data_IF_061339452302
#
_entry.id   IF_061339452302
#
_cell.length_a   1.000
_cell.length_b   1.000
_cell.length_c   1.000
_cell.angle_alpha   90.00
_cell.angle_beta   90.00
_cell.angle_gamma   90.00
#
_symmetry.space_group_name_H-M   'P 1'
#
loop_
_entity.id
_entity.type
_entity.pdbx_description
1 polymer ?
#
# COMPACT_ATOMS: atom_id res chain seq x y z
N UNK A 1 13.18 64.40 -0.38
CA UNK A 1 12.02 63.42 0.75
C UNK A 1 12.82 62.50 0.68
N UNK A 2 12.48 61.80 1.55
CA UNK A 2 13.06 60.38 1.55
C UNK A 2 12.27 59.45 1.30
N UNK A 3 12.28 58.36 0.02
CA UNK A 3 11.35 57.60 0.01
C UNK A 3 10.80 56.06 0.65
N UNK A 4 9.43 56.49 1.06
CA UNK A 4 9.18 55.88 2.35
C UNK A 4 9.61 54.19 2.09
N UNK A 5 10.27 53.68 3.30
CA UNK A 5 10.68 52.18 3.17
C UNK A 5 9.45 51.53 3.79
N UNK A 6 8.53 51.47 3.28
CA UNK A 6 6.93 50.70 3.62
C UNK A 6 7.35 48.67 3.74
N UNK A 7 8.44 48.44 3.66
CA UNK A 7 8.90 46.83 3.80
C UNK A 7 10.21 46.70 4.38
N UNK A 8 10.46 45.66 4.90
CA UNK A 8 11.92 45.14 5.44
C UNK A 8 12.57 44.80 3.98
N UNK A 9 14.18 44.74 4.76
CA UNK A 9 15.30 44.66 3.70
C UNK A 9 15.49 43.92 2.87
N UNK A 10 14.31 42.48 3.42
CA UNK A 10 14.58 41.28 2.88
C UNK A 10 12.84 40.51 2.05
N UNK A 11 12.50 41.90 1.81
CA UNK A 11 11.14 41.96 1.50
C UNK A 11 11.04 42.02 -0.57
N UNK A 12 10.87 40.79 -1.04
CA UNK A 12 10.46 40.90 -2.89
C UNK A 12 9.31 41.46 -2.72
N UNK A 13 9.70 42.32 -4.19
CA UNK A 13 8.37 43.48 -4.37
C UNK A 13 7.96 43.55 -5.42
N UNK A 14 7.05 42.30 -6.46
CA UNK A 14 6.84 42.66 -7.33
C UNK A 14 5.61 43.71 -8.11
N UNK A 15 5.84 44.71 -8.50
CA UNK A 15 4.59 45.59 -9.15
C UNK A 15 4.14 45.36 -10.52
N UNK A 16 2.59 45.17 -9.58
CA UNK A 16 1.45 44.89 -10.84
C UNK A 16 1.46 43.91 -12.11
N UNK A 17 2.14 44.87 -13.16
CA UNK A 17 2.56 43.70 -14.18
C UNK A 17 3.55 42.72 -14.41
N UNK A 18 4.49 42.67 -13.85
CA UNK A 18 5.92 42.03 -13.45
C UNK A 18 5.22 41.45 -12.66
N UNK A 19 4.58 41.13 -11.27
CA UNK A 19 3.73 40.19 -10.48
C UNK A 19 2.98 38.98 -11.45
N UNK A 20 1.92 39.88 -12.48
CA UNK A 20 1.21 38.76 -13.04
C UNK A 20 1.93 37.98 -14.08
N UNK A 21 3.14 38.79 -14.83
CA UNK A 21 4.17 37.79 -15.60
C UNK A 21 4.74 36.73 -14.94
N UNK A 22 5.28 37.01 -13.94
CA UNK A 22 5.39 35.87 -12.67
C UNK A 22 4.74 34.66 -12.63
N UNK A 23 3.91 35.24 -12.10
CA UNK A 23 2.22 33.96 -11.84
C UNK A 23 2.34 33.67 -13.00
N UNK A 24 1.71 33.99 -13.86
CA UNK A 24 1.35 33.24 -15.45
C UNK A 24 2.49 32.28 -16.06
N UNK A 25 4.05 32.99 -15.60
CA UNK A 25 5.02 32.11 -16.15
C UNK A 25 4.90 30.91 -15.14
N UNK A 26 4.96 30.96 -13.74
CA UNK A 26 5.01 29.62 -12.71
C UNK A 26 3.66 28.71 -12.90
N UNK A 27 2.68 29.71 -13.33
CA UNK A 27 1.09 28.24 -13.49
C UNK A 27 1.25 27.48 -14.63
N UNK A 28 2.16 28.15 -15.90
CA UNK A 28 2.59 27.59 -17.57
C UNK A 28 3.78 26.52 -16.79
N UNK A 29 4.53 26.82 -16.71
CA UNK A 29 5.47 26.29 -15.75
C UNK A 29 5.32 24.66 -15.23
N UNK A 30 4.35 24.82 -14.16
CA UNK A 30 3.88 23.95 -13.60
C UNK A 30 2.87 22.67 -14.72
N UNK A 31 1.88 23.75 -15.98
CA UNK A 31 1.03 22.61 -16.33
C UNK A 31 1.90 21.81 -17.65
N UNK A 32 3.39 22.58 -17.60
CA UNK A 32 4.23 21.89 -18.54
C UNK A 32 4.65 20.37 -18.54
N UNK A 33 5.00 20.26 -17.15
CA UNK A 33 5.65 19.23 -16.29
C UNK A 33 4.84 18.55 -16.07
N UNK A 34 3.44 18.72 -15.81
CA UNK A 34 2.12 17.93 -16.06
C UNK A 34 1.27 17.49 -17.34
N UNK A 35 1.31 18.33 -18.17
CA UNK A 35 0.93 17.98 -19.52
C UNK A 35 1.34 16.48 -20.28
N UNK A 36 2.49 15.89 -19.85
CA UNK A 36 3.01 14.90 -20.50
C UNK A 36 2.27 13.88 -19.69
N UNK A 37 1.65 14.11 -18.60
CA UNK A 37 1.11 12.67 -17.51
C UNK A 37 -0.21 12.24 -17.62
N UNK A 38 -0.82 13.71 -18.93
CA UNK A 38 -2.69 13.27 -18.77
C UNK A 38 -2.62 12.14 -19.91
N UNK A 39 -3.52 11.28 -19.05
CA UNK A 39 -4.23 10.05 -20.64
C UNK A 39 -3.58 8.97 -20.35
N UNK A 40 -4.37 7.99 -20.74
CA UNK A 40 -3.90 7.17 -21.20
C UNK A 40 -2.50 6.09 -21.55
N UNK A 41 -2.03 6.40 -22.26
CA UNK A 41 -0.48 6.60 -22.95
C UNK A 41 0.42 8.13 -22.13
N UNK A 42 -0.20 8.63 -20.83
CA UNK A 42 0.59 9.81 -20.26
C UNK A 42 1.78 9.24 -19.46
N UNK A 43 2.83 9.59 -19.70
CA UNK A 43 4.06 9.31 -19.19
C UNK A 43 4.31 9.37 -17.52
N UNK A 44 4.87 8.44 -16.89
CA UNK A 44 5.20 8.37 -15.55
C UNK A 44 6.23 9.33 -15.41
N UNK A 45 6.03 10.13 -13.94
CA UNK A 45 7.25 10.63 -13.55
C UNK A 45 8.13 10.10 -12.64
N UNK A 46 9.55 9.94 -12.18
CA UNK A 46 10.51 9.75 -11.20
C UNK A 46 10.65 11.01 -10.27
N UNK A 47 10.45 11.00 -9.08
CA UNK A 47 10.96 11.85 -8.15
C UNK A 47 11.64 10.92 -7.41
N UNK A 48 12.88 12.13 -6.39
CA UNK A 48 13.81 11.25 -6.20
C UNK A 48 13.62 12.33 -4.93
N UNK A 49 13.61 11.84 -3.93
CA UNK A 49 13.46 12.48 -2.45
C UNK A 49 15.10 12.87 -1.81
N UNK A 50 15.17 13.50 -1.15
CA UNK A 50 16.59 14.31 -0.09
C UNK A 50 17.17 13.22 0.38
N UNK A 51 16.32 11.82 0.79
CA UNK A 51 16.92 10.83 1.35
C UNK A 51 17.63 9.35 0.32
N UNK A 52 17.18 9.98 -0.54
CA UNK A 52 17.18 8.85 -2.32
C UNK A 52 16.34 8.01 -2.24
N UNK A 53 15.12 8.39 -1.97
CA UNK A 53 13.82 7.19 -2.30
C UNK A 53 13.51 7.60 -3.66
N UNK A 54 13.48 6.92 -4.72
CA UNK A 54 12.60 7.05 -5.53
C UNK A 54 11.10 6.58 -6.00
N UNK A 55 10.13 7.21 -6.17
CA UNK A 55 9.01 7.01 -6.24
C UNK A 55 8.70 7.69 -7.96
N UNK A 56 7.83 6.68 -8.13
CA UNK A 56 7.66 6.69 -9.79
C UNK A 56 5.83 6.58 -9.51
N UNK A 57 5.50 7.86 -10.52
CA UNK A 57 3.66 8.39 -10.04
C UNK A 57 3.63 8.85 -11.75
N UNK A 58 2.48 8.15 -11.87
CA UNK A 58 0.93 9.20 -12.69
C UNK A 58 0.52 10.08 -12.34
N UNK A 59 0.03 9.75 -10.83
CA UNK A 59 -0.86 10.83 -10.19
C UNK A 59 -0.11 11.84 -9.72
N UNK A 60 -1.07 13.23 -10.48
CA UNK A 60 -0.99 14.06 -10.26
C UNK A 60 -0.90 14.99 -9.08
N UNK A 61 -1.68 14.26 -7.97
CA UNK A 61 -1.71 14.71 -6.52
C UNK A 61 -0.22 14.21 -5.77
N UNK A 62 0.15 12.86 -6.02
CA UNK A 62 1.32 12.06 -5.44
C UNK A 62 2.23 13.46 -5.79
N UNK A 63 2.66 13.47 -7.13
CA UNK A 63 3.35 14.56 -7.66
C UNK A 63 3.74 16.02 -7.22
N UNK A 64 2.61 16.90 -6.98
CA UNK A 64 2.75 18.03 -6.50
C UNK A 64 2.86 17.87 -4.85
N UNK A 65 2.47 16.78 -3.88
CA UNK A 65 2.61 16.90 -2.45
C UNK A 65 4.23 16.01 -2.69
N UNK A 66 4.94 15.92 -3.09
CA UNK A 66 6.33 14.99 -3.01
C UNK A 66 7.44 16.28 -3.90
N UNK A 67 6.62 17.01 -4.65
CA UNK A 67 7.35 18.25 -5.61
C UNK A 67 7.92 19.40 -4.86
N UNK A 68 8.75 19.53 -4.54
CA UNK A 68 9.23 21.04 -3.78
C UNK A 68 9.41 21.87 -4.37
N UNK A 69 8.12 22.53 -4.49
CA UNK A 69 7.61 23.91 -5.27
C UNK A 69 7.99 25.04 -4.14
N UNK A 70 9.17 26.17 -5.19
CA UNK A 70 9.40 27.42 -4.41
C UNK A 70 8.35 28.49 -4.75
N UNK A 71 7.58 28.01 -5.82
CA UNK A 71 7.25 29.35 -6.15
C UNK A 71 5.54 29.60 -5.46
N UNK A 72 5.20 30.76 -4.92
CA UNK A 72 3.73 30.84 -4.11
C UNK A 72 2.98 30.27 -5.05
N UNK A 73 2.84 30.76 -6.25
CA UNK A 73 2.04 30.82 -7.09
C UNK A 73 1.36 29.48 -7.29
N UNK A 74 2.52 28.78 -7.62
CA UNK A 74 2.59 27.20 -7.93
C UNK A 74 2.41 26.63 -6.72
N UNK A 75 2.33 26.77 -5.55
CA UNK A 75 2.12 26.43 -4.30
C UNK A 75 0.65 26.60 -4.27
N UNK A 76 0.15 27.62 -4.43
CA UNK A 76 -1.60 28.19 -4.52
C UNK A 76 -2.10 27.02 -5.60
N UNK A 77 -1.82 26.74 -6.34
CA UNK A 77 -2.03 25.74 -7.52
C UNK A 77 -2.17 24.05 -6.97
N UNK A 78 -0.93 24.07 -6.31
CA UNK A 78 -0.65 22.64 -6.28
C UNK A 78 -1.77 22.54 -5.13
N UNK A 79 -2.19 23.11 -4.33
CA UNK A 79 -2.92 23.06 -3.40
C UNK A 79 -4.74 23.04 -3.47
N UNK A 80 -4.91 24.17 -4.24
CA UNK A 80 -6.23 24.21 -4.72
C UNK A 80 -6.43 22.23 -5.56
N UNK A 81 -5.34 21.81 -6.43
CA UNK A 81 -5.35 20.58 -7.32
C UNK A 81 -5.89 19.46 -5.98
N UNK A 82 -4.71 19.76 -4.77
CA UNK A 82 -5.19 18.60 -3.77
C UNK A 82 -6.30 18.55 -3.31
N UNK A 83 -6.79 19.72 -3.07
CA UNK A 83 -8.24 20.19 -2.70
C UNK A 83 -9.29 19.33 -3.19
N UNK A 84 -9.30 19.29 -4.58
CA UNK A 84 -9.88 18.87 -5.67
C UNK A 84 -10.38 17.74 -5.48
N UNK A 85 -8.78 16.78 -5.82
CA UNK A 85 -8.48 15.66 -5.46
C UNK A 85 -9.49 14.89 -4.22
N UNK A 86 -8.70 15.05 -3.07
CA UNK A 86 -9.89 14.98 -1.85
C UNK A 86 -11.43 14.59 -2.23
N UNK A 87 -11.92 15.50 -2.94
CA UNK A 87 -13.54 15.81 -3.53
C UNK A 87 -13.38 14.00 -4.37
N UNK A 88 -13.06 14.39 -5.54
CA UNK A 88 -13.37 13.67 -6.53
C UNK A 88 -12.48 12.52 -6.92
N UNK A 89 -11.29 12.32 -6.20
CA UNK A 89 -10.13 11.59 -6.38
C UNK A 89 -9.61 11.28 -8.06
N UNK A 90 -9.38 11.88 -8.51
CA UNK A 90 -9.24 11.99 -9.78
C UNK A 90 -9.48 13.99 -10.82
N UNK A 91 -8.49 13.32 -11.85
CA UNK A 91 -8.84 14.79 -12.44
C UNK A 91 -7.54 15.70 -12.30
N UNK A 92 -7.17 15.80 -10.89
CA UNK A 92 -5.57 16.76 -10.89
C UNK A 92 -4.76 17.69 -11.79
N UNK A 93 -4.49 16.51 -12.37
CA UNK A 93 -3.26 17.25 -13.65
C UNK A 93 -4.52 17.88 -14.93
N UNK A 94 -6.40 17.40 -14.48
CA UNK A 94 -7.19 18.16 -15.90
C UNK A 94 -7.02 19.89 -15.38
N UNK A 95 -7.26 19.76 -14.03
CA UNK A 95 -7.35 20.88 -13.50
C UNK A 95 -6.21 21.93 -13.51
N UNK A 96 -4.82 21.34 -13.32
CA UNK A 96 -4.17 22.42 -13.59
C UNK A 96 -3.39 22.78 -14.72
N UNK A 97 -3.83 21.50 -16.08
CA UNK A 97 -3.78 22.23 -17.24
C UNK A 97 -4.77 23.26 -17.57
N UNK A 98 -6.06 23.20 -17.37
CA UNK A 98 -7.05 24.36 -17.33
C UNK A 98 -6.70 25.38 -16.78
N UNK A 99 -6.44 25.52 -15.90
CA UNK A 99 -5.66 26.97 -15.07
C UNK A 99 -4.67 27.14 -15.59
N UNK A 100 -3.84 26.60 -16.20
CA UNK A 100 -2.66 27.30 -16.86
C UNK A 100 -2.48 27.91 -18.44
N UNK A 101 -3.97 26.87 -18.76
CA UNK A 101 -4.37 27.49 -20.27
C UNK A 101 -5.11 29.11 -19.81
N UNK A 102 -5.89 28.90 -19.30
CA UNK A 102 -6.81 29.81 -18.61
C UNK A 102 -6.42 31.14 -18.74
N UNK A 103 -5.60 31.30 -17.74
CA UNK A 103 -3.96 32.28 -17.60
C UNK A 103 -3.57 32.55 -18.77
N UNK A 104 -2.72 31.39 -19.45
CA UNK A 104 -2.54 31.78 -20.81
C UNK A 104 -3.21 32.64 -21.85
N UNK A 105 -4.87 32.36 -21.65
CA UNK A 105 -5.14 33.21 -22.62
C UNK A 105 -5.80 34.49 -22.15
N UNK A 106 -5.65 34.67 -20.97
CA UNK A 106 -6.10 36.04 -19.94
C UNK A 106 -4.85 36.96 -20.38
N UNK A 107 -3.17 35.96 -20.21
CA UNK A 107 -2.30 37.06 -20.68
C UNK A 107 -2.21 37.89 -22.14
N UNK A 108 -3.00 37.01 -22.79
CA UNK A 108 -3.16 37.48 -24.23
C UNK A 108 -3.98 38.73 -24.43
N UNK A 109 -4.74 38.60 -23.80
CA UNK A 109 -6.07 40.00 -23.56
C UNK A 109 -5.36 41.16 -23.29
N UNK A 110 -4.75 40.73 -21.78
CA UNK A 110 -4.07 41.84 -20.75
C UNK A 110 -3.15 42.53 -21.89
N UNK A 111 -2.75 42.06 -22.74
CA UNK A 111 -0.94 42.42 -23.58
C UNK A 111 -1.96 42.94 -24.63
N UNK A 112 -3.05 42.94 -24.94
CA UNK A 112 -3.87 43.46 -25.85
C UNK A 112 -4.83 45.13 -25.25
N UNK A 113 -4.55 44.66 -23.86
CA UNK A 113 -4.91 46.61 -22.88
C UNK A 113 -5.77 46.32 -22.43
N UNK A 114 -6.61 44.83 -22.12
CA UNK A 114 -7.76 44.75 -21.13
C UNK A 114 -7.23 44.78 -19.53
N UNK A 115 -8.22 45.15 -19.17
CA UNK A 115 -8.20 45.33 -17.93
C UNK A 115 -8.12 44.13 -16.72
N UNK A 116 -7.12 43.29 -15.99
CA UNK A 116 -7.27 41.65 -15.47
C UNK A 116 -9.16 41.81 -14.61
N UNK A 117 -9.79 42.77 -14.43
CA UNK A 117 -11.26 42.99 -13.67
C UNK A 117 -11.92 42.11 -14.62
N UNK A 118 -12.30 42.69 -16.15
CA UNK A 118 -13.24 41.92 -16.90
C UNK A 118 -12.33 40.90 -16.89
N UNK A 119 -11.88 40.46 -17.17
CA UNK A 119 -11.30 39.05 -17.67
C UNK A 119 -12.41 37.86 -15.99
N UNK A 120 -11.41 38.69 -15.03
CA UNK A 120 -12.13 37.91 -14.15
C UNK A 120 -14.10 37.54 -13.78
N UNK A 121 -14.03 38.65 -14.13
CA UNK A 121 -15.69 38.82 -14.02
C UNK A 121 -16.14 37.89 -15.43
N UNK A 122 -15.73 37.83 -16.48
CA UNK A 122 -15.79 37.25 -17.81
C UNK A 122 -15.69 35.45 -17.44
N UNK A 123 -14.79 35.37 -16.21
CA UNK A 123 -14.34 33.86 -16.22
C UNK A 123 -15.91 33.07 -14.90
N UNK A 124 -16.59 34.69 -14.70
CA UNK A 124 -17.41 34.24 -13.68
C UNK A 124 -19.21 34.74 -13.62
N UNK A 125 -19.19 34.52 -15.04
CA UNK A 125 -20.53 34.18 -15.80
C UNK A 125 -21.79 33.20 -14.80
N UNK A 126 -22.48 33.21 -14.49
CA UNK A 126 -23.18 32.56 -13.40
C UNK A 126 -24.37 31.89 -14.42
N UNK A 127 -24.71 32.21 -15.95
CA UNK A 127 -25.67 31.18 -16.30
C UNK A 127 -24.84 30.29 -17.00
N UNK A 128 -23.79 30.55 -17.81
CA UNK A 128 -22.82 29.03 -18.18
C UNK A 128 -22.72 28.27 -17.09
N UNK A 129 -21.88 28.80 -15.61
CA UNK A 129 -21.70 27.75 -14.76
C UNK A 129 -23.44 27.19 -14.26
N UNK A 130 -24.41 27.83 -14.18
CA UNK A 130 -25.75 26.76 -13.83
C UNK A 130 -26.02 26.34 -14.91
N UNK A 131 -25.69 26.36 -16.33
CA UNK A 131 -26.15 25.32 -17.40
C UNK A 131 -25.44 24.09 -17.42
N UNK A 132 -23.91 24.37 -16.81
CA UNK A 132 -23.83 23.04 -16.55
C UNK A 132 -23.63 22.39 -15.29
N UNK A 133 -24.24 22.98 -14.81
CA UNK A 133 -24.69 22.39 -13.06
C UNK A 133 -25.53 21.64 -13.58
N UNK A 134 -26.95 22.39 -13.82
CA UNK A 134 -27.77 21.53 -14.18
C UNK A 134 -28.04 20.60 -14.86
N UNK A 135 -26.81 20.26 -16.25
CA UNK A 135 -26.50 19.15 -17.22
C UNK A 135 -26.24 18.00 -16.30
N UNK A 136 -25.06 18.38 -15.34
CA UNK A 136 -24.44 17.46 -14.36
C UNK A 136 -25.22 17.11 -13.67
N UNK A 137 -26.48 17.71 -12.83
CA UNK A 137 -27.21 17.12 -12.08
C UNK A 137 -28.31 16.32 -13.07
N UNK A 138 -28.49 16.65 -13.84
CA UNK A 138 -29.97 15.54 -14.89
C UNK A 138 -28.89 14.38 -15.05
N UNK A 139 -27.77 14.55 -15.55
CA UNK A 139 -26.92 13.05 -15.92
C UNK A 139 -26.68 12.02 -13.82
N UNK A 140 -26.72 13.01 -12.78
CA UNK A 140 -26.69 11.97 -12.15
C UNK A 140 -27.68 11.49 -11.78
N UNK A 141 -29.04 12.52 -11.92
CA UNK A 141 -30.46 11.87 -11.95
C UNK A 141 -30.70 11.00 -12.37
N UNK A 142 -30.39 10.89 -13.81
CA UNK A 142 -30.75 9.54 -14.63
C UNK A 142 -29.83 8.27 -14.40
N UNK A 143 -29.12 8.67 -13.63
CA UNK A 143 -27.79 7.45 -13.17
C UNK A 143 -28.25 6.50 -11.61
N UNK A 144 -29.02 7.31 -11.05
CA UNK A 144 -29.97 7.00 -9.68
C UNK A 144 -31.16 6.04 -10.07
N UNK A 145 -31.97 6.89 -11.03
CA UNK A 145 -32.98 6.41 -11.49
C UNK A 145 -33.14 5.13 -12.34
N UNK A 146 -31.94 4.63 -12.97
CA UNK A 146 -31.30 3.39 -13.54
C UNK A 146 -31.39 2.24 -12.32
N UNK A 147 -30.09 2.54 -11.45
CA UNK A 147 -30.53 1.76 -10.00
C UNK A 147 -31.54 1.62 -9.56
N UNK A 148 -32.57 2.25 -9.48
CA UNK A 148 -33.90 2.37 -8.88
C UNK A 148 -34.49 1.08 -9.68
N UNK A 149 -34.78 1.46 -11.19
CA UNK A 149 -35.31 0.49 -11.98
C UNK A 149 -34.58 -0.95 -12.23
N UNK A 150 -32.95 -1.01 -11.80
CA UNK A 150 -32.67 -2.27 -11.65
C UNK A 150 -33.62 -3.02 -10.23
N UNK A 151 -33.10 -2.05 -9.05
CA UNK A 151 -34.02 -2.41 -7.53
C UNK A 151 -35.23 -3.07 -7.99
N UNK A 152 -35.98 -2.75 -8.57
CA UNK A 152 -37.53 -2.88 -8.49
C UNK A 152 -37.64 -3.81 -9.57
N UNK A 153 -36.83 -3.89 -10.53
CA UNK A 153 -37.02 -5.79 -11.43
C UNK A 153 -36.42 -6.62 -10.88
N UNK A 154 -35.47 -6.78 -9.79
CA UNK A 154 -35.12 -7.97 -9.02
C UNK A 154 -35.78 -7.85 -7.22
N UNK A 155 -36.01 -6.85 -6.59
CA UNK A 155 -37.12 -6.36 -5.62
C UNK A 155 -38.58 -6.92 -6.07
N UNK A 156 -39.16 -6.50 -6.75
CA UNK A 156 -40.38 -6.97 -7.48
C UNK A 156 -40.94 -8.05 -6.94
N UNK A 157 -39.98 -9.37 -7.00
CA UNK A 157 -40.47 -10.82 -6.51
C UNK A 157 -39.72 -11.55 -5.11
N UNK A 158 -39.23 -10.59 -4.67
CA UNK A 158 -39.25 -10.85 -3.09
C UNK A 158 -38.37 -9.86 -2.39
N UNK A 159 -38.64 -9.93 -0.80
CA UNK A 159 -38.21 -9.21 0.13
C UNK A 159 -36.90 -8.95 0.53
N UNK A 160 -36.62 -8.78 -0.84
CA UNK A 160 -34.34 -8.80 -0.54
C UNK A 160 -33.98 -7.26 -0.36
N UNK A 161 -33.17 -7.37 0.20
CA UNK A 161 -32.49 -5.92 0.78
C UNK A 161 -31.30 -5.54 -0.19
N UNK A 162 -31.19 -4.27 -1.17
CA UNK A 162 -30.15 -4.19 -2.04
C UNK A 162 -28.91 -3.04 -1.83
N UNK A 163 -28.23 -3.50 -1.92
CA UNK A 163 -26.82 -2.66 -1.30
C UNK A 163 -26.11 -2.27 -2.68
N UNK A 164 -25.72 -0.68 -2.97
CA UNK A 164 -24.74 -0.40 -3.53
C UNK A 164 -23.67 -0.04 -2.81
N UNK A 165 -22.06 -0.54 -4.02
CA UNK A 165 -20.96 -0.53 -3.40
C UNK A 165 -19.96 0.65 -4.01
N UNK A 166 -20.10 1.52 -4.42
CA UNK A 166 -19.10 2.90 -4.89
C UNK A 166 -18.07 2.94 -4.55
N UNK A 167 -17.01 2.63 -5.59
CA UNK A 167 -15.50 3.15 -5.58
C UNK A 167 -15.02 4.30 -4.87
N UNK A 168 -16.36 5.76 -5.51
CA UNK A 168 -15.64 7.17 -5.72
C UNK A 168 -16.93 7.52 -4.38
N UNK A 169 -16.87 9.06 -4.65
CA UNK A 169 -17.83 9.45 -3.73
C UNK A 169 -19.31 9.24 -4.15
N UNK A 170 -20.24 9.18 -3.68
CA UNK A 170 -22.23 9.55 -4.25
C UNK A 170 -22.04 10.65 -3.24
N UNK A 171 -22.93 11.70 -4.07
CA UNK A 171 -23.31 12.61 -3.87
C UNK A 171 -25.09 12.87 -2.72
N UNK A 172 -24.94 14.06 -2.04
CA UNK A 172 -25.66 13.80 -1.25
C UNK A 172 -27.32 13.40 -1.37
N UNK A 173 -27.31 14.14 -2.65
CA UNK A 173 -29.11 14.18 -3.45
C UNK A 173 -29.29 12.53 -3.66
N UNK A 174 -28.45 11.89 -4.50
CA UNK A 174 -28.71 10.69 -4.50
C UNK A 174 -28.71 9.63 -3.50
N UNK A 175 -27.75 10.15 -2.33
CA UNK A 175 -27.94 9.64 -1.19
C UNK A 175 -29.35 9.36 -0.59
N UNK A 176 -29.94 10.37 -0.53
CA UNK A 176 -31.21 10.93 -0.09
C UNK A 176 -32.21 10.16 -0.81
N UNK A 177 -32.15 10.16 -2.27
CA UNK A 177 -33.03 9.65 -3.36
C UNK A 177 -32.70 8.04 -3.27
N UNK A 178 -31.86 7.14 -2.85
CA UNK A 178 -31.29 5.61 -2.81
C UNK A 178 -32.44 5.56 -1.19
N UNK A 179 -31.61 6.07 -0.11
CA UNK A 179 -32.44 6.01 1.21
C UNK A 179 -33.82 6.11 1.11
N UNK A 180 -34.37 6.86 0.52
CA UNK A 180 -35.91 6.89 0.29
C UNK A 180 -36.35 5.34 -0.22
N UNK A 181 -35.82 4.72 -0.85
CA UNK A 181 -36.19 3.67 -2.05
C UNK A 181 -35.57 2.37 -1.28
N UNK A 182 -34.86 2.93 0.18
CA UNK A 182 -34.49 1.57 0.97
C UNK A 182 -33.37 0.92 0.28
N UNK A 183 -32.42 1.25 -0.36
CA UNK A 183 -30.87 0.96 -1.23
C UNK A 183 -30.17 1.38 0.08
N UNK A 184 -29.00 0.49 0.68
CA UNK A 184 -28.12 1.34 1.22
C UNK A 184 -26.95 1.07 0.72
N UNK A 185 -26.27 3.04 0.75
CA UNK A 185 -25.29 2.89 -0.57
C UNK A 185 -23.94 3.20 0.37
N UNK A 186 -23.15 2.80 -0.16
CA UNK A 186 -21.44 2.69 0.52
C UNK A 186 -20.52 3.65 -0.67
N UNK A 187 -20.39 4.50 0.04
CA UNK A 187 -19.25 5.44 -0.89
C UNK A 187 -18.35 5.33 -0.41
N UNK A 188 -16.96 5.67 -1.42
CA UNK A 188 -15.77 5.67 -1.23
C UNK A 188 -14.58 4.11 -0.48
N UNK A 189 -15.72 2.96 -1.09
CA UNK A 189 -15.19 1.36 -1.12
C UNK A 189 -13.43 1.47 -1.36
N UNK A 190 -12.57 1.18 -1.01
CA UNK A 190 -11.16 0.97 -1.81
C UNK A 190 -11.28 -0.15 -2.22
N UNK A 191 -10.22 -0.30 -3.47
CA UNK A 191 -10.09 -1.25 -4.50
C UNK A 191 -9.98 -2.41 -4.32
N UNK A 192 -9.16 -2.57 -3.33
CA UNK A 192 -9.08 -4.32 -2.55
C UNK A 192 -10.40 -4.81 -1.95
N UNK A 193 -11.29 -4.27 -1.55
CA UNK A 193 -12.32 -4.18 -1.40
C UNK A 193 -13.72 -4.59 -2.62
N UNK A 194 -13.64 -3.80 -3.75
CA UNK A 194 -14.32 -4.17 -4.44
C UNK A 194 -13.76 -5.33 -5.43
N UNK A 195 -12.67 -5.79 -5.47
CA UNK A 195 -11.85 -7.20 -5.38
C UNK A 195 -12.31 -8.16 -5.15
N UNK A 196 -12.03 -7.71 -3.73
CA UNK A 196 -13.06 -9.05 -2.70
C UNK A 196 -14.61 -9.18 -2.66
N UNK A 197 -14.93 -8.28 -3.13
CA UNK A 197 -16.52 -8.26 -3.07
C UNK A 197 -16.61 -9.07 -4.26
N UNK A 198 -16.65 -8.49 -5.35
CA UNK A 198 -16.51 -9.56 -6.17
C UNK A 198 -16.27 -10.67 -6.67
N UNK A 199 -15.14 -11.42 -5.80
CA UNK A 199 -14.64 -12.90 -5.65
C UNK A 199 -15.37 -13.89 -4.39
N UNK A 200 -16.36 -12.83 -3.63
CA UNK A 200 -16.90 -13.40 -2.57
C UNK A 200 -18.22 -13.74 -2.55
N UNK A 201 -19.30 -12.48 -3.23
CA UNK A 201 -20.66 -12.23 -3.62
C UNK A 201 -20.82 -12.70 -4.68
N UNK A 202 -19.33 -13.15 -6.29
CA UNK A 202 -19.92 -13.38 -7.20
C UNK A 202 -20.21 -12.33 -8.28
N UNK A 203 -20.14 -11.27 -7.86
CA UNK A 203 -20.94 -10.14 -8.78
C UNK A 203 -19.59 -9.66 -9.74
N UNK A 204 -20.09 -9.31 -10.50
CA UNK A 204 -19.18 -8.33 -11.59
C UNK A 204 -19.05 -6.78 -11.59
N UNK A 205 -17.62 -6.30 -11.20
CA UNK A 205 -17.67 -4.82 -11.13
C UNK A 205 -17.76 -4.13 -12.56
N UNK A 206 -18.67 -3.68 -12.62
CA UNK A 206 -19.28 -2.57 -13.73
C UNK A 206 -18.66 -0.98 -13.64
N UNK A 207 -18.16 -0.97 -14.53
CA UNK A 207 -17.50 0.57 -14.46
C UNK A 207 -18.87 1.63 -15.23
N UNK A 208 -19.96 1.78 -15.91
CA UNK A 208 -20.67 1.98 -16.65
C UNK A 208 -21.92 1.72 -15.91
N UNK A 209 -23.18 2.59 -15.85
CA UNK A 209 -24.33 2.18 -15.50
C UNK A 209 -25.44 1.95 -16.27
N UNK A 210 -24.78 1.73 -17.54
CA UNK A 210 -25.74 0.80 -18.91
C UNK A 210 -25.30 -0.24 -18.81
N UNK A 211 -24.46 -0.41 -18.22
CA UNK A 211 -23.98 -1.95 -18.63
C UNK A 211 -24.80 -3.01 -17.17
N UNK A 212 -25.32 -2.17 -16.28
CA UNK A 212 -26.31 -2.65 -15.05
C UNK A 212 -27.00 -3.89 -15.50
N UNK A 213 -26.67 -5.16 -15.30
CA UNK A 213 -27.84 -6.11 -16.05
C UNK A 213 -27.92 -7.25 -14.55
N UNK A 214 -28.63 -8.09 -14.46
CA UNK A 214 -29.23 -9.00 -13.08
C UNK A 214 -28.18 -9.78 -13.23
N UNK A 215 -27.32 -9.75 -14.41
CA UNK A 215 -26.36 -11.19 -13.80
C UNK A 215 -24.72 -10.58 -13.18
N UNK A 216 -25.00 -9.37 -13.35
CA UNK A 216 -23.90 -8.44 -12.79
C UNK A 216 -24.04 -8.60 -11.03
N UNK A 217 -25.09 -8.86 -10.61
CA UNK A 217 -25.33 -8.49 -9.23
C UNK A 217 -24.56 -10.06 -8.38
N UNK A 218 -24.09 -9.35 -7.18
CA UNK A 218 -23.02 -10.20 -6.29
C UNK A 218 -24.57 -10.66 -5.39
N UNK A 219 -24.67 -11.94 -4.60
CA UNK A 219 -25.61 -12.44 -3.43
C UNK A 219 -24.68 -12.45 -2.42
N UNK A 220 -25.52 -12.29 -0.98
CA UNK A 220 -25.03 -11.64 0.00
C UNK A 220 -26.02 -12.33 1.08
N UNK A 221 -26.21 -13.55 1.87
CA UNK A 221 -26.88 -13.73 3.06
C UNK A 221 -27.27 -12.74 3.63
N UNK A 222 -26.14 -11.75 4.52
CA UNK A 222 -26.49 -11.19 5.52
C UNK A 222 -25.67 -9.84 5.32
N UNK A 223 -26.16 -8.64 5.29
CA UNK A 223 -25.82 -7.35 5.69
C UNK A 223 -26.16 -6.55 6.41
N UNK A 224 -25.53 -6.24 7.51
CA UNK A 224 -25.67 -5.33 8.80
C UNK A 224 -24.52 -4.57 8.98
N UNK A 225 -24.72 -3.40 9.85
CA UNK A 225 -24.33 -2.21 10.55
C UNK A 225 -23.77 -3.01 11.57
N UNK A 226 -22.12 -2.86 11.90
CA UNK A 226 -22.19 -2.98 13.66
C UNK A 226 -20.98 -1.92 14.01
N UNK A 227 -21.17 -1.34 15.29
CA UNK A 227 -20.26 -0.49 15.80
C UNK A 227 -19.02 -0.87 16.01
N UNK A 228 -18.12 -0.57 16.10
CA UNK A 228 -17.16 -1.23 16.93
C UNK A 228 -16.47 0.54 17.58
N UNK A 229 -16.53 0.74 18.54
CA UNK A 229 -16.01 2.19 19.30
C UNK A 229 -17.12 2.99 18.41
N UNK A 230 -16.16 4.05 18.14
CA UNK A 230 -16.84 5.27 17.57
C UNK A 230 -17.30 4.98 16.18
N UNK A 231 -16.41 4.16 15.68
CA UNK A 231 -17.09 3.82 14.03
C UNK A 231 -17.73 2.57 13.70
N UNK A 232 -18.58 2.87 12.45
CA UNK A 232 -19.35 1.80 12.07
C UNK A 232 -18.51 1.36 10.77
N UNK A 233 -18.72 -0.17 10.90
CA UNK A 233 -18.55 -1.01 9.70
C UNK A 233 -19.85 -1.66 9.29
N UNK A 234 -19.50 -1.93 8.37
CA UNK A 234 -20.68 -2.74 7.74
C UNK A 234 -20.14 -3.69 7.12
N UNK A 235 -20.63 -5.09 8.05
CA UNK A 235 -20.79 -6.45 7.57
C UNK A 235 -21.47 -7.08 6.09
N UNK A 236 -20.92 -7.72 5.18
CA UNK A 236 -21.36 -8.22 4.74
C UNK A 236 -20.74 -10.29 4.77
N UNK A 237 -22.10 -10.79 4.87
CA UNK A 237 -21.50 -12.05 5.09
C UNK A 237 -22.89 -13.38 4.39
N UNK A 238 -22.38 -14.62 4.92
CA UNK A 238 -22.75 -15.32 3.61
C UNK A 238 -23.13 -15.06 2.63
N UNK A 239 -21.78 -14.90 1.92
CA UNK A 239 -21.79 -15.01 0.46
C UNK A 239 -21.69 -16.02 -0.27
N UNK A 240 -22.25 -16.19 -1.77
CA UNK A 240 -21.85 -17.70 -2.10
C UNK A 240 -20.61 -18.74 -2.49
N UNK A 241 -19.61 -17.65 -1.85
CA UNK A 241 -18.40 -18.47 -2.25
C UNK A 241 -17.92 -18.26 -0.47
N UNK A 242 -17.75 -19.65 0.21
CA UNK A 242 -17.34 -19.58 1.77
C UNK A 242 -16.26 -19.50 1.49
N UNK A 243 -14.57 -19.17 0.32
CA UNK A 243 -13.47 -19.28 0.52
C UNK A 243 -13.05 -18.26 0.88
N UNK A 244 -13.55 -16.74 0.69
CA UNK A 244 -13.42 -15.67 0.99
C UNK A 244 -13.98 -15.08 2.91
N UNK A 245 -12.94 -15.23 3.43
CA UNK A 245 -12.86 -15.20 4.79
C UNK A 245 -12.59 -13.65 5.21
N UNK A 246 -12.70 -12.94 6.40
CA UNK A 246 -11.83 -11.65 6.77
C UNK A 246 -11.85 -12.10 8.45
N UNK A 247 -10.38 -11.80 8.89
CA UNK A 247 -9.94 -11.70 10.11
C UNK A 247 -10.19 -10.77 10.60
N UNK A 248 -11.85 -10.48 11.52
CA UNK A 248 -11.09 -9.18 12.42
C UNK A 248 -10.39 -8.83 13.34
N UNK A 249 -9.33 -7.92 13.61
CA UNK A 249 -8.18 -7.94 14.74
C UNK A 249 -8.60 -6.57 15.20
N UNK A 250 -8.92 -7.44 16.94
CA UNK A 250 -9.53 -6.08 17.81
C UNK A 250 -8.47 -5.84 18.61
N UNK A 251 -8.18 -4.61 18.63
CA UNK A 251 -6.42 -3.94 19.74
C UNK A 251 -6.98 -2.24 20.31
N UNK A 252 -6.23 -2.40 21.30
CA UNK A 252 -6.48 -1.31 22.11
C UNK A 252 -5.49 -0.13 21.32
N UNK A 253 -4.16 -0.19 21.06
CA UNK A 253 -3.41 0.83 19.99
C UNK A 253 -3.26 0.23 18.45
N UNK A 254 -2.80 0.80 17.93
CA UNK A 254 -2.73 0.70 16.16
C UNK A 254 -0.60 0.50 16.27
N UNK A 255 -0.36 0.75 17.12
CA UNK A 255 1.29 -0.53 16.90
C UNK A 255 0.65 -1.97 17.36
N UNK A 256 -0.15 -2.56 18.17
CA UNK A 256 -0.50 -3.62 18.97
C UNK A 256 -0.96 -4.59 17.07
N UNK A 257 -2.15 -3.67 16.84
CA UNK A 257 -2.84 -4.20 16.20
C UNK A 257 -2.09 -4.11 14.92
N UNK A 258 -0.90 -3.81 14.18
CA UNK A 258 0.15 -4.28 13.13
C UNK A 258 0.78 -4.97 13.97
N UNK A 259 1.16 -5.69 15.21
CA UNK A 259 2.20 -6.92 15.71
C UNK A 259 0.77 -7.90 15.47
N UNK A 260 -0.21 -7.64 15.71
CA UNK A 260 -1.42 -9.08 15.78
C UNK A 260 -1.52 -9.36 14.20
N UNK A 261 -1.55 -8.33 13.63
CA UNK A 261 -1.28 -8.91 12.02
C UNK A 261 -0.41 -9.39 11.31
N UNK A 262 0.54 -8.64 11.46
CA UNK A 262 2.02 -9.41 11.20
C UNK A 262 1.79 -10.83 11.36
N UNK A 263 1.96 -11.13 13.15
CA UNK A 263 1.78 -12.36 13.60
C UNK A 263 0.67 -13.30 13.07
N UNK A 264 -0.42 -12.97 12.94
CA UNK A 264 -1.46 -13.77 12.33
C UNK A 264 -1.15 -14.05 10.47
N UNK A 265 -0.79 -13.59 10.08
CA UNK A 265 -0.09 -13.59 8.17
C UNK A 265 0.94 -14.65 8.59
N UNK A 266 1.81 -14.61 9.62
CA UNK A 266 3.13 -15.74 9.77
C UNK A 266 2.43 -16.64 9.89
N UNK A 267 1.35 -16.87 11.28
CA UNK A 267 0.94 -17.87 11.30
C UNK A 267 0.55 -18.50 10.48
N UNK A 268 -0.67 -17.97 9.76
CA UNK A 268 -1.47 -18.84 8.43
C UNK A 268 -0.60 -18.94 7.67
N UNK A 269 0.58 -18.60 7.64
CA UNK A 269 1.70 -18.99 6.47
C UNK A 269 2.24 -20.03 6.59
N UNK A 270 2.95 -20.05 8.05
CA UNK A 270 3.27 -21.50 8.57
C UNK A 270 2.37 -22.50 8.56
N UNK A 271 0.97 -22.58 8.80
CA UNK A 271 0.04 -23.56 8.50
C UNK A 271 -0.32 -23.83 7.16
N UNK A 272 -0.17 -23.22 5.82
CA UNK A 272 -0.67 -23.19 4.90
C UNK A 272 0.99 -23.87 4.15
N UNK A 273 2.18 -23.58 4.60
CA UNK A 273 3.56 -24.37 4.33
C UNK A 273 3.10 -25.64 4.74
N UNK A 274 2.80 -25.57 6.29
CA UNK A 274 2.77 -27.04 6.42
C UNK A 274 1.64 -28.21 5.96
N UNK A 275 0.91 -27.89 5.46
CA UNK A 275 -0.37 -28.07 4.78
C UNK A 275 0.05 -28.83 2.84
N UNK A 276 0.80 -27.79 2.27
CA UNK A 276 1.69 -27.94 1.57
C UNK A 276 2.78 -28.89 1.15
N UNK A 277 3.50 -28.69 2.20
CA UNK A 277 4.47 -29.46 2.20
C UNK A 277 4.27 -31.20 2.61
N UNK A 278 3.24 -31.26 3.55
CA UNK A 278 2.70 -32.29 3.95
C UNK A 278 3.88 -33.29 5.03
N UNK A 279 4.81 -32.21 5.94
CA UNK A 279 5.95 -32.61 6.56
C UNK A 279 6.53 -31.29 7.38
N UNK A 280 6.37 -31.83 8.94
CA UNK A 280 7.38 -30.88 9.57
C UNK A 280 8.59 -31.44 10.55
N UNK A 281 9.20 -30.22 10.10
CA UNK A 281 10.87 -31.08 11.09
C UNK A 281 10.68 -30.71 12.49
N UNK A 282 11.87 -30.97 13.55
CA UNK A 282 11.57 -30.87 14.70
C UNK A 282 12.26 -29.27 14.86
N UNK A 283 11.71 -28.53 15.79
CA UNK A 283 12.68 -27.13 15.83
C UNK A 283 13.26 -27.16 16.94
N UNK A 284 13.45 -25.67 17.33
CA UNK A 284 14.07 -25.51 18.73
C UNK A 284 15.87 -25.76 18.62
N UNK A 285 16.28 -25.61 17.12
CA UNK A 285 17.46 -25.88 16.79
C UNK A 285 17.61 -27.35 16.76
N UNK A 286 17.12 -28.23 16.72
CA UNK A 286 17.40 -29.56 16.55
C UNK A 286 17.71 -30.25 15.61
N UNK A 287 16.60 -29.59 14.40
CA UNK A 287 17.59 -30.17 12.87
C UNK A 287 18.50 -29.71 12.70
N UNK A 288 19.58 -28.54 13.05
CA UNK A 288 20.98 -27.67 12.96
C UNK A 288 21.46 -28.89 13.62
N UNK A 289 21.58 -28.76 14.84
CA UNK A 289 22.21 -29.97 15.66
C UNK A 289 22.78 -31.47 14.69
N UNK A 290 21.85 -32.24 14.46
CA UNK A 290 21.03 -33.01 13.51
C UNK A 290 22.38 -33.24 11.92
N UNK A 291 22.23 -32.24 11.72
CA UNK A 291 22.50 -31.53 10.45
C UNK A 291 24.55 -31.90 10.95
N UNK A 292 24.33 -30.57 11.84
CA UNK A 292 26.18 -30.58 11.79
C UNK A 292 26.78 -32.13 12.39
N UNK A 293 26.11 -33.00 12.82
CA UNK A 293 26.82 -33.79 13.43
C UNK A 293 26.70 -34.99 12.09
N UNK A 294 25.88 -35.29 11.68
CA UNK A 294 25.74 -35.63 10.03
C UNK A 294 26.81 -35.49 8.77
N UNK A 295 27.56 -33.88 9.18
CA UNK A 295 28.50 -33.14 8.18
C UNK A 295 29.70 -33.80 8.79
N UNK A 296 29.80 -33.87 10.37
CA UNK A 296 31.08 -34.47 10.75
C UNK A 296 31.31 -35.63 10.52
N UNK A 297 30.24 -36.43 10.13
CA UNK A 297 30.30 -37.87 9.95
C UNK A 297 31.21 -37.87 8.77
N UNK A 298 29.70 -36.92 7.92
CA UNK A 298 30.44 -37.21 6.29
C UNK A 298 32.10 -36.80 6.21
N UNK A 299 32.40 -36.20 6.56
CA UNK A 299 33.78 -35.05 6.76
C UNK A 299 35.34 -36.40 6.80
N UNK A 300 35.16 -37.15 7.47
CA UNK A 300 35.50 -38.77 7.77
C UNK A 300 35.80 -38.97 5.71
N UNK A 301 34.77 -39.08 5.23
CA UNK A 301 34.55 -39.73 3.68
C UNK A 301 35.18 -38.42 3.18
N UNK A 302 35.22 -37.73 2.83
CA UNK A 302 35.77 -36.84 2.00
C UNK A 302 37.16 -36.44 2.26
N UNK A 303 38.17 -36.63 0.97
CA UNK A 303 40.02 -36.35 1.04
C UNK A 303 40.12 -35.06 0.63
N UNK A 304 41.08 -34.10 1.07
CA UNK A 304 41.53 -33.16 0.96
C UNK A 304 41.19 -31.71 1.49
N UNK A 305 41.32 -31.12 0.96
CA UNK A 305 41.29 -29.27 1.74
C UNK A 305 39.33 -29.37 1.45
N UNK A 306 38.78 -29.47 1.12
CA UNK A 306 37.00 -29.52 0.88
C UNK A 306 36.89 -30.00 2.65
N UNK A 307 37.86 -30.72 2.90
CA UNK A 307 37.13 -31.15 4.40
C UNK A 307 37.33 -30.57 5.40
N UNK A 308 38.28 -28.85 5.49
CA UNK A 308 37.79 -27.92 6.03
C UNK A 308 36.75 -27.15 5.95
N UNK A 309 36.23 -26.79 4.32
CA UNK A 309 34.76 -26.06 4.30
C UNK A 309 33.92 -26.96 5.09
N UNK A 310 33.63 -28.68 4.76
CA UNK A 310 32.54 -29.16 5.55
C UNK A 310 32.59 -28.91 7.06
N UNK A 311 33.95 -29.10 7.25
CA UNK A 311 33.69 -28.35 9.19
C UNK A 311 33.42 -27.09 9.23
N UNK A 312 33.67 -26.50 8.49
CA UNK A 312 33.37 -25.06 9.11
C UNK A 312 31.58 -24.29 8.76
N UNK A 313 31.50 -25.74 7.63
CA UNK A 313 29.92 -25.37 7.23
C UNK A 313 29.07 -25.55 8.63
N UNK A 314 29.06 -27.01 9.34
CA UNK A 314 28.67 -27.98 10.43
C UNK A 314 28.82 -27.11 11.70
N UNK A 315 29.99 -26.52 11.85
CA UNK A 315 30.35 -25.69 13.25
C UNK A 315 29.54 -24.23 12.79
N UNK A 316 29.05 -23.42 11.80
CA UNK A 316 28.25 -22.85 11.71
C UNK A 316 26.94 -22.70 12.02
N UNK A 317 25.99 -24.04 11.28
CA UNK A 317 24.76 -24.31 11.49
C UNK A 317 24.81 -24.47 13.10
N UNK A 318 25.54 -24.72 14.15
CA UNK A 318 25.82 -24.90 15.55
C UNK A 318 25.28 -23.02 15.91
N UNK A 319 25.50 -21.92 15.38
CA UNK A 319 24.96 -20.43 15.40
C UNK A 319 23.47 -20.52 16.18
N UNK A 320 23.14 -21.42 15.88
CA UNK A 320 21.72 -20.97 16.17
C UNK A 320 21.23 -21.14 17.39
N UNK A 321 21.24 -22.97 17.65
CA UNK A 321 21.25 -23.38 19.56
C UNK A 321 22.16 -22.15 20.12
N UNK A 322 23.30 -22.14 19.94
CA UNK A 322 24.44 -21.16 20.51
C UNK A 322 23.28 -19.72 21.06
N UNK A 323 22.27 -19.29 20.02
CA UNK A 323 21.90 -17.64 20.19
C UNK A 323 20.97 -18.24 20.27
N UNK A 324 19.88 -19.16 20.44
CA UNK A 324 18.75 -19.84 21.40
C UNK A 324 19.08 -19.69 23.21
N UNK A 325 20.17 -20.34 22.96
CA UNK A 325 20.86 -19.96 24.63
C UNK A 325 21.49 -19.11 25.23
N UNK A 326 21.69 -18.18 24.44
CA UNK A 326 22.42 -16.50 24.61
C UNK A 326 21.39 -15.91 25.18
N UNK A 327 20.15 -15.73 24.20
CA UNK A 327 19.24 -15.18 24.03
C UNK A 327 18.42 -15.31 25.41
N UNK A 328 18.06 -16.54 25.84
CA UNK A 328 17.63 -17.41 26.91
C UNK A 328 18.30 -17.06 28.03
N UNK A 329 19.53 -15.95 28.78
CA UNK A 329 20.27 -16.09 29.30
C UNK A 329 21.14 -17.18 29.84
N UNK A 330 21.13 -18.12 28.97
CA UNK A 330 21.89 -19.21 29.52
C UNK A 330 23.19 -19.56 29.04
N UNK A 331 24.75 -19.91 29.62
CA UNK A 331 25.95 -20.29 28.52
C UNK A 331 25.32 -21.08 27.33
N UNK A 332 25.85 -20.43 26.45
CA UNK A 332 25.50 -20.77 25.15
C UNK A 332 26.39 -22.23 24.69
N UNK A 333 27.83 -22.31 25.69
CA UNK A 333 28.72 -23.30 25.39
C UNK A 333 27.97 -24.47 25.89
N UNK A 334 27.74 -24.46 27.40
CA UNK A 334 27.51 -25.34 28.68
C UNK A 334 26.05 -25.95 27.66
N UNK A 335 25.87 -25.37 27.56
CA UNK A 335 24.03 -25.96 27.04
C UNK A 335 24.04 -26.53 25.64
N UNK A 336 25.19 -26.05 24.76
CA UNK A 336 25.61 -27.26 23.18
C UNK A 336 26.29 -28.04 23.68
N UNK A 337 27.02 -28.32 24.59
CA UNK A 337 27.67 -29.91 24.61
C UNK A 337 26.77 -30.75 25.38
N UNK A 338 25.72 -30.13 26.19
CA UNK A 338 24.76 -31.01 27.03
C UNK A 338 23.73 -31.53 25.39
N UNK A 339 23.33 -30.59 24.91
CA UNK A 339 22.34 -30.96 23.66
C UNK A 339 23.17 -32.19 22.73
N UNK A 340 24.47 -31.87 22.55
CA UNK A 340 25.43 -32.81 21.65
C UNK A 340 25.37 -33.76 21.96
N UNK A 341 25.79 -33.56 23.49
CA UNK A 341 26.26 -35.28 24.10
C UNK A 341 24.77 -36.41 24.13
N UNK A 342 23.38 -35.14 24.67
CA UNK A 342 22.09 -36.12 24.20
C UNK A 342 21.79 -36.91 22.97
N UNK A 343 22.01 -35.94 21.87
CA UNK A 343 21.51 -36.21 20.98
C UNK A 343 22.55 -37.12 20.65
N UNK A 344 23.96 -37.44 20.64
CA UNK A 344 24.47 -38.72 20.16
C UNK A 344 24.20 -40.28 21.24
N UNK A 345 23.20 -40.23 22.40
CA UNK A 345 23.01 -40.84 23.11
C UNK A 345 21.60 -41.38 22.48
N UNK A 346 20.93 -40.51 22.54
CA UNK A 346 19.29 -40.57 22.31
C UNK A 346 19.31 -41.09 20.59
N UNK A 347 19.66 -40.46 19.86
CA UNK A 347 20.03 -40.34 18.07
C UNK A 347 18.62 -39.66 17.99
N UNK A 348 18.03 -39.24 18.30
CA UNK A 348 16.98 -38.67 18.22
C UNK A 348 16.67 -36.94 18.13
N UNK A 349 16.16 -35.86 17.76
CA UNK A 349 16.33 -34.79 17.24
C UNK A 349 16.31 -33.59 18.39
N UNK A 350 17.07 -33.87 19.27
CA UNK A 350 17.33 -32.96 20.28
C UNK A 350 17.54 -31.24 20.12
N UNK A 351 16.37 -30.55 20.72
CA UNK A 351 16.64 -29.26 20.80
C UNK A 351 17.19 -28.70 22.03
N UNK A 352 16.99 -27.44 21.71
CA UNK A 352 17.08 -26.38 23.33
C UNK A 352 15.73 -25.81 24.11
N UNK A 353 15.57 -26.17 25.24
CA UNK A 353 14.44 -25.67 26.23
C UNK A 353 14.85 -24.24 26.37
N UNK A 354 14.09 -23.09 26.05
CA UNK A 354 14.30 -21.58 26.39
C UNK A 354 14.22 -21.11 27.78
N UNK A 355 13.28 -22.37 28.22
CA UNK A 355 13.23 -22.10 29.81
C UNK A 355 13.81 -22.52 30.57
N UNK A 356 14.36 -23.73 30.15
CA UNK A 356 15.17 -24.75 31.45
C UNK A 356 16.87 -24.09 31.29
N UNK A 357 16.98 -24.11 29.92
CA UNK A 357 18.46 -23.92 29.27
C UNK A 357 19.16 -25.59 29.10
N UNK A 358 18.19 -26.43 29.11
CA UNK A 358 18.45 -28.06 29.33
C UNK A 358 17.76 -28.62 28.00
N UNK A 359 18.43 -29.65 27.23
CA UNK A 359 18.23 -30.56 26.29
C UNK A 359 16.49 -30.84 26.13
N UNK A 360 16.33 -30.76 25.17
CA UNK A 360 14.42 -31.62 25.04
C UNK A 360 14.34 -31.91 23.88
N UNK A 361 13.34 -33.10 23.52
CA UNK A 361 13.03 -33.80 22.67
C UNK A 361 12.25 -32.67 22.05
N UNK A 362 12.06 -32.04 21.29
CA UNK A 362 11.40 -30.84 20.32
C UNK A 362 9.85 -31.41 19.90
N UNK A 363 10.00 -32.78 19.44
CA UNK A 363 8.92 -33.61 18.90
C UNK A 363 7.99 -33.19 19.89
N UNK A 364 8.22 -33.63 21.24
CA UNK A 364 7.14 -33.95 22.56
C UNK A 364 6.81 -32.74 22.88
N UNK A 365 7.52 -31.96 23.02
CA UNK A 365 7.45 -30.03 23.28
C UNK A 365 6.46 -29.93 22.42
N UNK A 366 5.95 -30.00 21.14
CA UNK A 366 5.22 -29.63 20.27
C UNK A 366 5.93 -28.37 19.54
N UNK A 367 6.96 -28.54 19.20
CA UNK A 367 7.94 -27.46 18.45
C UNK A 367 8.44 -27.60 17.38
N UNK A 368 7.59 -27.26 16.28
CA UNK A 368 8.13 -27.84 14.76
C UNK A 368 8.01 -26.78 13.99
N UNK A 369 9.00 -26.73 13.27
CA UNK A 369 9.60 -26.06 11.87
C UNK A 369 8.63 -26.41 10.96
N UNK A 370 8.44 -25.97 9.63
CA UNK A 370 8.34 -26.09 8.53
C UNK A 370 9.42 -26.39 7.43
N UNK A 371 8.79 -27.36 6.37
CA UNK A 371 10.93 -27.96 5.94
C UNK A 371 11.23 -27.36 5.08
N UNK A 372 10.14 -26.57 4.37
CA UNK A 372 10.13 -25.62 3.39
C UNK A 372 11.09 -23.96 3.75
N UNK A 373 11.12 -24.15 5.06
CA UNK A 373 11.97 -23.02 5.80
C UNK A 373 13.31 -23.26 5.70
N UNK A 374 13.40 -25.01 6.12
CA UNK A 374 14.66 -24.96 6.53
C UNK A 374 15.78 -25.35 4.78
N UNK A 375 14.67 -25.66 4.20
CA UNK A 375 15.80 -26.41 2.87
C UNK A 375 15.77 -24.75 2.18
N UNK A 376 15.17 -24.20 2.22
CA UNK A 376 15.21 -22.51 1.36
C UNK A 376 16.24 -21.84 2.29
N UNK A 377 16.15 -22.09 4.03
CA UNK A 377 17.36 -21.46 4.06
C UNK A 377 18.95 -22.26 3.78
N UNK A 378 19.15 -23.34 3.87
CA UNK A 378 20.30 -24.09 3.72
C UNK A 378 20.26 -23.61 2.20
N UNK A 379 20.18 -23.42 0.91
CA UNK A 379 20.20 -23.10 0.31
C UNK A 379 20.31 -21.88 -0.30
N UNK A 380 19.74 -21.12 -0.18
CA UNK A 380 20.15 -19.76 -0.41
C UNK A 380 20.92 -19.02 0.52
N UNK A 381 21.61 -19.40 2.18
CA UNK A 381 22.80 -18.68 2.40
C UNK A 381 24.13 -19.94 1.70
N UNK A 382 24.02 -20.48 0.88
CA UNK A 382 25.12 -21.34 0.46
C UNK A 382 25.89 -20.40 -0.66
N UNK A 383 24.28 -20.21 -1.47
CA UNK A 383 24.51 -19.49 -2.31
C UNK A 383 25.04 -18.09 -2.31
N UNK A 384 24.18 -17.66 -1.48
CA UNK A 384 24.92 -16.25 -1.24
C UNK A 384 26.35 -15.78 -0.55
N UNK A 385 26.80 -16.97 0.63
CA UNK A 385 28.10 -17.04 1.29
C UNK A 385 29.10 -17.51 0.05
N UNK A 386 28.41 -18.12 -1.55
CA UNK A 386 29.73 -18.62 -2.36
C UNK A 386 30.00 -17.27 -3.34
N UNK A 387 28.60 -16.32 -3.05
CA UNK A 387 29.03 -15.40 -4.36
C UNK A 387 29.92 -14.34 -3.54
N UNK A 388 29.50 -14.00 -2.44
CA UNK A 388 30.54 -13.10 -1.16
C UNK A 388 31.37 -13.25 -1.51
N UNK A 389 32.13 -14.77 -1.31
CA UNK A 389 33.84 -15.05 -1.24
C UNK A 389 33.87 -15.07 -2.77
N UNK A 390 33.45 -14.62 -3.64
CA UNK A 390 34.11 -14.75 -4.88
C UNK A 390 34.02 -13.41 -5.41
N UNK A 391 33.61 -12.59 -4.74
CA UNK A 391 33.77 -10.84 -4.86
C UNK A 391 34.62 -10.66 -4.58
N UNK A 392 35.91 -10.07 -5.34
CA UNK A 392 37.15 -9.14 -5.17
C UNK A 392 37.62 -7.73 -4.61
N UNK A 393 36.56 -6.87 -5.39
CA UNK A 393 36.20 -5.57 -5.38
C UNK A 393 34.86 -5.09 -5.29
N UNK A 394 34.71 -4.06 -4.47
CA UNK A 394 33.44 -3.51 -4.58
C UNK A 394 33.76 -2.22 -4.98
N UNK A 395 33.66 -1.66 -5.74
CA UNK A 395 33.84 -0.07 -6.29
C UNK A 395 32.69 0.99 -6.61
N UNK A 396 32.46 1.58 -5.83
CA UNK A 396 31.67 3.26 -5.33
C UNK A 396 31.84 3.78 -6.74
N UNK A 397 31.21 3.59 -8.08
CA UNK A 397 31.54 4.32 -9.11
C UNK A 397 30.29 5.92 -9.48
N UNK A 398 30.06 6.13 -7.67
CA UNK A 398 28.89 7.31 -7.75
C UNK A 398 29.34 8.09 -6.95
N UNK A 399 29.07 10.07 -7.35
CA UNK A 399 29.76 11.03 -6.64
C UNK A 399 28.59 10.57 -5.86
N UNK A 400 29.11 11.06 -4.41
CA UNK A 400 28.04 11.69 -3.43
C UNK A 400 28.01 12.72 -3.39
N UNK A 401 26.26 13.09 -3.31
CA UNK A 401 26.11 14.55 -3.15
C UNK A 401 25.91 15.17 -1.47
N UNK A 402 27.32 14.93 -1.37
CA UNK A 402 27.50 15.82 0.29
C UNK A 402 28.34 16.96 -0.42
N UNK A 403 27.63 18.29 -0.63
CA UNK A 403 27.47 19.45 -0.56
C UNK A 403 26.04 20.12 -0.03
N UNK A 404 26.46 20.36 0.96
CA UNK A 404 24.99 21.00 1.99
C UNK A 404 24.88 21.33 3.17
#
# INVERSE_FOLDING_TARGET
MAAIKAVNSKAEVARAQAALAVNICAARGLQDVLRTNLGPKGTMKMLVSGAGDIKLTKDGNVLLHEMQIQHPTASLIAKVATAQDDITGDGTTSNILIIGELLRQADFYISEGLHPRIIADGFETAEEKDRLVKAERKFIDDRVQKIIELKDKVCAQSNRGFVVVNQKGIDPLSLDALAKHGIVALRRAKRRNMERLSLACGGIAVNSFEDLNVDCLGHAGLVHEYALGEEKFTFIEDCVSPRSVTLLVKGPNKHTLTQIKDAVRDGLRAIKNAIEDGCVVPGAGAVEVAIAEALIIYKHRIKGRTRLGVQAFADALLIIPKVLAQNSGYDPQEALIKVQAEHLESKEPIGINLNTGEPMVAADAGVWDNYCVKKQLLHSCTVIAANILLVDEIMRAGMSSLKG
#
